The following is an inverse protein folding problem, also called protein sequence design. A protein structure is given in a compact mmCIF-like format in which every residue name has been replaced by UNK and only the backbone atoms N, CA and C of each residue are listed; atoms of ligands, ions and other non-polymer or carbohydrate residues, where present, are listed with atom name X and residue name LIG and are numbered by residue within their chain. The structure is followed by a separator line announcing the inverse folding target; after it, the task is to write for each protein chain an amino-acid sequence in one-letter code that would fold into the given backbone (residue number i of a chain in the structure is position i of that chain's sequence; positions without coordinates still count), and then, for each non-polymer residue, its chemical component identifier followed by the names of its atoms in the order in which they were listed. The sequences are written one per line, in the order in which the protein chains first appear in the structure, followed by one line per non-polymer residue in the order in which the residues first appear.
data_IF_800199810155
#
_entry.id   IF_800199810155
#
_cell.length_a   1.000
_cell.length_b   1.000
_cell.length_c   1.000
_cell.angle_alpha   90.00
_cell.angle_beta   90.00
_cell.angle_gamma   90.00
#
_symmetry.space_group_name_H-M   'P 1'
#
loop_
_entity.id
_entity.type
_entity.pdbx_description
1 polymer ?
#
# COMPACT_ATOMS: atom_id res chain seq x y z
N UNK A 1 66.39 45.49 25.66
CA UNK A 1 67.25 45.68 24.48
C UNK A 1 66.49 45.46 23.15
N UNK A 2 66.36 45.73 22.40
CA UNK A 2 66.01 45.78 20.80
C UNK A 2 66.96 44.87 20.25
N UNK A 3 66.47 43.91 19.16
CA UNK A 3 66.69 43.29 18.11
C UNK A 3 66.31 41.66 17.58
N UNK A 4 65.91 42.17 16.23
CA UNK A 4 65.94 41.32 15.28
C UNK A 4 66.76 39.90 15.34
N UNK A 5 66.06 39.09 14.32
CA UNK A 5 65.14 39.12 13.45
C UNK A 5 65.33 37.57 12.82
N UNK A 6 65.04 37.04 11.88
CA UNK A 6 64.94 35.64 10.76
C UNK A 6 64.51 34.70 10.85
N UNK A 7 63.09 34.47 10.05
CA UNK A 7 62.54 33.28 9.51
C UNK A 7 63.60 32.32 8.93
N UNK A 8 62.94 30.91 8.92
CA UNK A 8 62.62 29.99 7.81
C UNK A 8 61.67 29.12 7.86
N UNK A 9 60.91 29.09 6.93
CA UNK A 9 59.76 27.93 7.15
C UNK A 9 60.27 26.47 6.72
N UNK A 10 59.54 25.76 7.09
CA UNK A 10 59.73 24.39 6.63
C UNK A 10 57.75 23.73 6.85
N UNK A 11 57.05 24.00 5.87
CA UNK A 11 55.81 23.52 5.98
C UNK A 11 56.08 21.46 6.14
N UNK A 12 55.49 21.07 7.24
CA UNK A 12 54.97 19.78 6.84
C UNK A 12 53.59 19.50 6.91
N UNK A 13 53.64 18.67 5.38
CA UNK A 13 52.08 18.56 4.80
C UNK A 13 51.27 17.32 5.73
N UNK A 14 49.89 18.05 6.42
CA UNK A 14 49.20 17.24 6.89
C UNK A 14 48.25 16.48 5.85
N UNK A 15 48.14 14.98 5.52
CA UNK A 15 47.56 14.22 4.95
C UNK A 15 45.99 14.25 5.65
N UNK A 16 45.48 14.76 5.09
CA UNK A 16 44.01 15.18 5.43
C UNK A 16 43.12 14.15 4.05
N UNK A 17 42.86 12.57 4.78
CA UNK A 17 42.36 11.86 3.56
C UNK A 17 41.04 12.14 3.90
N UNK A 18 40.43 13.50 2.31
CA UNK A 18 39.45 12.93 1.70
C UNK A 18 38.80 11.63 1.43
N UNK A 19 38.03 11.26 1.99
CA UNK A 19 37.48 10.04 0.83
C UNK A 19 36.05 10.75 0.29
N UNK A 20 36.52 11.23 -0.74
CA UNK A 20 35.32 11.42 -1.93
C UNK A 20 34.41 10.15 -2.22
N UNK A 21 33.05 10.43 -1.32
CA UNK A 21 32.39 9.51 -1.47
C UNK A 21 32.07 9.12 -3.15
N UNK A 22 31.90 8.70 -3.80
CA UNK A 22 31.80 7.70 -5.10
C UNK A 22 31.07 8.44 -5.86
N UNK A 23 31.29 9.36 -7.09
CA UNK A 23 29.89 9.34 -7.94
C UNK A 23 28.79 8.75 -7.96
N UNK A 24 27.45 9.68 -7.44
CA UNK A 24 25.89 8.99 -7.63
C UNK A 24 25.74 9.42 -8.63
N UNK A 25 25.32 7.78 -9.57
CA UNK A 25 25.36 8.12 -11.02
C UNK A 25 23.75 8.41 -11.07
N UNK A 26 23.47 9.87 -11.90
CA UNK A 26 21.94 10.68 -11.87
C UNK A 26 21.15 9.61 -13.15
N UNK A 27 20.64 8.52 -12.50
CA UNK A 27 20.00 8.17 -13.36
C UNK A 27 18.58 9.07 -13.33
N UNK A 28 18.35 9.11 -15.14
CA UNK A 28 17.41 10.30 -15.44
C UNK A 28 15.99 10.36 -14.52
N UNK A 29 15.96 11.18 -14.03
CA UNK A 29 14.10 11.05 -13.73
C UNK A 29 13.39 10.85 -14.85
N UNK A 30 12.56 10.17 -14.86
CA UNK A 30 11.47 10.20 -16.70
C UNK A 30 10.38 10.25 -15.86
N UNK A 31 10.15 12.14 -15.72
CA UNK A 31 8.88 12.71 -15.49
C UNK A 31 8.18 12.62 -16.96
N UNK A 32 7.60 11.37 -16.80
CA UNK A 32 6.20 11.02 -17.91
C UNK A 32 5.42 12.52 -17.19
N UNK A 33 4.95 13.07 -17.65
CA UNK A 33 3.96 14.22 -17.40
C UNK A 33 2.72 13.51 -18.16
N UNK A 34 1.87 12.72 -17.44
CA UNK A 34 0.46 12.06 -18.14
C UNK A 34 -0.54 13.56 -18.09
N UNK A 35 -0.39 14.02 -19.31
CA UNK A 35 -1.59 14.26 -19.21
C UNK A 35 -3.15 13.88 -18.88
N UNK A 36 -3.88 14.17 -17.91
CA UNK A 36 -4.92 12.79 -17.34
C UNK A 36 -5.87 13.10 -18.28
N UNK A 37 -6.16 11.97 -18.89
CA UNK A 37 -7.32 11.98 -19.68
C UNK A 37 -8.35 11.85 -19.49
N UNK A 38 -9.07 12.75 -19.87
CA UNK A 38 -11.10 12.97 -19.52
C UNK A 38 -11.35 11.99 -18.83
N UNK A 39 -11.45 10.61 -19.29
CA UNK A 39 -12.45 9.64 -18.52
C UNK A 39 -11.15 9.44 -16.79
N UNK A 40 -10.04 9.60 -16.42
CA UNK A 40 -9.42 9.76 -15.43
C UNK A 40 -9.73 10.73 -14.29
N UNK A 41 -10.29 12.32 -15.25
CA UNK A 41 -11.17 13.10 -13.94
C UNK A 41 -12.60 12.73 -13.86
N UNK A 42 -13.10 12.45 -14.74
CA UNK A 42 -14.34 11.77 -14.65
C UNK A 42 -14.94 10.48 -13.84
N UNK A 43 -13.79 9.74 -14.07
CA UNK A 43 -13.32 8.59 -12.78
C UNK A 43 -13.20 9.37 -11.17
N UNK A 44 -12.27 10.19 -11.00
CA UNK A 44 -11.70 11.18 -10.17
C UNK A 44 -13.01 11.56 -9.46
N UNK A 45 -13.95 12.15 -9.91
CA UNK A 45 -15.07 13.24 -9.70
C UNK A 45 -16.47 12.06 -8.83
N UNK A 46 -16.50 10.91 -9.55
CA UNK A 46 -17.76 9.90 -9.14
C UNK A 46 -17.04 9.14 -7.86
N UNK A 47 -15.77 8.98 -7.89
CA UNK A 47 -14.68 8.43 -6.63
C UNK A 47 -15.06 9.59 -5.61
N UNK A 48 -14.90 10.82 -5.66
CA UNK A 48 -14.87 11.61 -4.78
C UNK A 48 -16.64 11.47 -4.15
N UNK A 49 -17.44 11.67 -4.93
CA UNK A 49 -19.11 11.46 -4.54
C UNK A 49 -19.16 10.17 -3.65
N UNK A 50 -18.84 9.01 -4.43
CA UNK A 50 -18.83 7.63 -3.55
C UNK A 50 -18.45 7.69 -2.43
N UNK A 51 -16.81 8.38 -1.92
CA UNK A 51 -16.39 8.32 -0.58
C UNK A 51 -17.57 9.24 0.03
N UNK A 52 -18.37 10.07 0.19
CA UNK A 52 -19.18 10.36 0.99
C UNK A 52 -20.13 9.87 1.31
N UNK A 53 -20.74 9.14 0.00
CA UNK A 53 -22.14 8.28 0.52
C UNK A 53 -21.77 7.48 1.43
N UNK A 54 -23.00 6.75 2.15
CA UNK A 54 -23.11 6.36 3.05
C UNK A 54 -23.92 4.67 2.83
N UNK A 55 -24.24 4.90 1.73
CA UNK A 55 -24.96 4.02 0.56
C UNK A 55 -25.03 3.75 -0.97
N UNK A 56 -24.73 2.83 -1.32
CA UNK A 56 -24.47 2.79 -2.82
C UNK A 56 -25.23 1.49 -3.49
N UNK A 57 -26.41 1.84 -4.26
CA UNK A 57 -27.52 0.81 -4.79
C UNK A 57 -27.76 0.46 -4.06
N UNK A 58 -28.80 1.08 -2.51
CA UNK A 58 -29.82 -0.04 -1.72
C UNK A 58 -28.81 -0.38 -0.88
N UNK A 59 -27.44 -0.84 -0.75
CA UNK A 59 -26.28 -1.23 0.41
C UNK A 59 -25.67 -0.25 1.08
N UNK A 60 -25.54 -0.53 2.21
CA UNK A 60 -25.54 0.37 3.39
C UNK A 60 -23.22 -0.26 2.88
N UNK A 61 -22.84 1.13 3.10
CA UNK A 61 -21.36 0.79 3.19
C UNK A 61 -20.44 1.05 4.40
N UNK A 62 -19.63 0.20 4.86
CA UNK A 62 -18.72 0.19 6.48
C UNK A 62 -18.36 1.84 6.08
N UNK A 63 -18.01 2.30 7.05
CA UNK A 63 -17.59 3.85 7.02
C UNK A 63 -15.54 3.73 7.66
N UNK A 64 -15.17 2.19 8.05
CA UNK A 64 -13.84 1.31 8.77
C UNK A 64 -14.19 0.40 8.91
N UNK A 65 -12.88 -0.29 9.45
CA UNK A 65 -12.95 -1.80 9.75
C UNK A 65 -13.65 -2.28 11.08
N UNK A 66 -13.83 -1.18 12.28
CA UNK A 66 -14.83 -1.52 13.10
C UNK A 66 -16.51 -2.16 12.55
N UNK A 67 -16.85 -0.59 11.38
CA UNK A 67 -18.19 -0.71 11.45
C UNK A 67 -18.48 -2.22 10.08
N UNK A 68 -16.60 -2.67 9.48
CA UNK A 68 -17.21 -3.70 9.13
C UNK A 68 -17.16 -4.94 9.47
N UNK A 69 -16.95 -4.98 10.79
CA UNK A 69 -17.10 -6.00 11.87
C UNK A 69 -18.50 -6.31 12.03
N UNK A 70 -19.43 -4.82 11.88
CA UNK A 70 -20.55 -5.24 12.25
C UNK A 70 -21.36 -5.82 11.40
N UNK A 71 -21.16 -5.48 10.03
CA UNK A 71 -22.08 -5.90 8.78
C UNK A 71 -21.44 -7.21 8.74
N UNK A 72 -20.20 -7.82 9.02
CA UNK A 72 -19.83 -9.39 8.68
C UNK A 72 -20.69 -10.33 10.21
N UNK A 73 -20.41 -9.77 11.05
CA UNK A 73 -21.13 -10.25 12.57
C UNK A 73 -23.05 -10.54 12.01
N UNK A 74 -23.68 -9.45 11.40
CA UNK A 74 -24.99 -9.18 10.69
C UNK A 74 -25.14 -10.85 9.42
N UNK A 75 -23.74 -10.85 8.95
CA UNK A 75 -24.05 -11.67 7.83
C UNK A 75 -23.99 -13.37 7.47
N UNK A 76 -22.65 -12.80 9.01
CA UNK A 76 -22.47 -14.65 9.35
C UNK A 76 -23.20 -15.01 10.36
N UNK A 77 -23.81 -16.08 10.39
CA UNK A 77 -24.36 -16.93 11.23
C UNK A 77 -23.27 -17.78 12.09
N UNK A 78 -23.92 -18.38 13.29
CA UNK A 78 -22.71 -19.38 13.93
C UNK A 78 -21.99 -19.95 13.08
N UNK A 79 -22.71 -21.32 12.52
CA UNK A 79 -21.84 -21.91 12.02
C UNK A 79 -21.13 -21.59 10.98
N UNK A 80 -21.40 -20.78 9.65
CA UNK A 80 -20.39 -19.90 8.92
C UNK A 80 -19.44 -19.44 10.08
N UNK A 81 -19.16 -18.64 11.21
CA UNK A 81 -18.61 -17.89 12.13
C UNK A 81 -17.62 -19.20 12.41
N UNK A 82 -18.11 -20.26 12.93
CA UNK A 82 -17.11 -21.46 13.05
C UNK A 82 -16.43 -22.11 11.91
N UNK A 83 -16.63 -22.53 10.98
CA UNK A 83 -16.16 -22.52 9.53
C UNK A 83 -15.09 -21.64 9.48
N UNK A 84 -15.15 -20.37 9.38
CA UNK A 84 -14.15 -19.43 9.51
C UNK A 84 -12.99 -19.59 9.95
N UNK A 85 -13.85 -19.46 11.65
CA UNK A 85 -13.06 -19.65 12.38
C UNK A 85 -11.60 -20.52 12.32
N UNK A 86 -11.98 -21.49 12.47
CA UNK A 86 -11.13 -23.20 11.83
C UNK A 86 -10.28 -22.76 10.96
N UNK A 87 -10.04 -21.75 10.32
CA UNK A 87 -8.84 -21.49 9.73
C UNK A 87 -7.39 -21.14 10.21
N UNK A 88 -6.43 -21.39 10.01
CA UNK A 88 -5.36 -20.68 10.37
C UNK A 88 -5.16 -19.38 10.17
N UNK A 89 -4.62 -18.17 11.14
CA UNK A 89 -4.65 -17.22 10.66
C UNK A 89 -3.68 -16.65 9.26
N UNK A 90 -2.93 -17.61 8.90
CA UNK A 90 -1.77 -17.25 7.46
C UNK A 90 -3.00 -18.09 6.69
N UNK A 91 -4.07 -18.74 6.87
CA UNK A 91 -4.65 -19.74 5.29
C UNK A 91 -5.96 -18.43 5.17
N UNK A 92 -6.62 -17.71 6.24
CA UNK A 92 -8.03 -17.43 5.96
C UNK A 92 -8.70 -16.88 5.03
N UNK A 93 -7.39 -15.68 5.01
CA UNK A 93 -7.39 -14.90 3.52
C UNK A 93 -7.30 -15.74 2.53
N UNK A 94 -5.94 -16.57 1.97
CA UNK A 94 -6.08 -17.44 1.18
C UNK A 94 -7.40 -18.25 0.80
N UNK A 95 -8.11 -19.20 1.91
CA UNK A 95 -9.26 -19.91 1.31
C UNK A 95 -10.43 -19.40 1.68
N UNK A 96 -10.38 -18.18 1.83
CA UNK A 96 -11.62 -17.03 1.71
C UNK A 96 -12.03 -16.64 0.44
N UNK A 97 -10.68 -15.55 0.51
CA UNK A 97 -10.81 -14.79 -1.11
C UNK A 97 -11.82 -14.91 -2.16
N UNK A 98 -11.48 -15.79 -2.67
CA UNK A 98 -12.33 -15.90 -3.55
C UNK A 98 -13.79 -16.21 -3.74
N UNK A 99 -14.47 -16.52 -2.11
CA UNK A 99 -16.17 -16.52 -2.40
C UNK A 99 -16.21 -15.39 -1.20
N UNK A 100 -15.76 -15.03 0.01
CA UNK A 100 -16.22 -13.85 0.88
C UNK A 100 -15.54 -12.59 -0.13
N UNK A 101 -14.37 -12.97 0.01
CA UNK A 101 -13.55 -11.05 -0.91
C UNK A 101 -14.07 -10.83 -2.27
N UNK A 102 -14.78 -12.18 -2.78
CA UNK A 102 -15.36 -11.50 -4.55
C UNK A 102 -16.77 -10.89 -3.89
N UNK A 103 -17.55 -11.31 -2.78
CA UNK A 103 -18.54 -11.01 -1.91
C UNK A 103 -18.44 -9.33 -1.72
N UNK A 104 -17.02 -9.11 -1.59
CA UNK A 104 -16.83 -8.24 -0.45
C UNK A 104 -16.53 -6.90 -1.64
N UNK A 105 -16.32 -7.35 -2.14
CA UNK A 105 -15.47 -6.51 -3.18
C UNK A 105 -17.07 -5.81 -3.92
N UNK A 106 -17.74 -6.72 -4.05
CA UNK A 106 -18.99 -6.15 -5.42
C UNK A 106 -20.04 -5.53 -4.01
N UNK A 107 -20.10 -6.15 -3.08
CA UNK A 107 -21.07 -5.28 -2.39
C UNK A 107 -20.40 -3.97 -1.60
N UNK A 108 -19.59 -3.64 -1.33
CA UNK A 108 -18.35 -2.12 -0.88
C UNK A 108 -18.23 -1.79 -1.51
N UNK A 109 -18.19 -2.06 -3.41
CA UNK A 109 -17.25 -1.48 -4.42
C UNK A 109 -16.03 -1.28 -4.29
N UNK A 110 -14.98 -1.90 -3.60
CA UNK A 110 -13.45 -1.19 -3.22
C UNK A 110 -12.44 -1.37 -4.27
N UNK A 111 -12.72 -1.62 -5.56
CA UNK A 111 -12.30 -1.32 -6.85
C UNK A 111 -12.37 0.07 -7.63
N UNK A 112 -13.82 0.03 -7.34
CA UNK A 112 -14.78 0.87 -8.12
C UNK A 112 -14.82 2.42 -7.25
N UNK A 113 -14.68 2.45 -5.78
CA UNK A 113 -14.75 3.63 -5.35
C UNK A 113 -16.15 3.38 -3.92
N UNK A 114 -15.32 3.82 -3.01
CA UNK A 114 -16.31 3.96 -1.45
C UNK A 114 -15.69 4.58 -0.80
N UNK A 115 -16.76 4.81 0.58
CA UNK A 115 -16.26 5.40 1.73
C UNK A 115 -15.45 4.42 2.49
N UNK A 116 -15.86 3.32 2.67
CA UNK A 116 -14.65 1.87 2.59
C UNK A 116 -13.32 2.23 2.32
N UNK A 117 -13.29 1.86 0.76
CA UNK A 117 -12.04 2.02 -0.53
C UNK A 117 -11.23 3.07 0.16
N UNK A 118 -11.88 4.17 0.55
CA UNK A 118 -11.69 5.72 1.08
C UNK A 118 -11.07 5.41 2.01
N UNK A 119 -11.30 5.26 3.15
CA UNK A 119 -10.49 4.37 4.32
C UNK A 119 -9.13 4.09 4.41
N UNK A 120 -9.33 2.94 3.18
CA UNK A 120 -8.05 1.94 3.03
C UNK A 120 -7.10 2.57 2.06
N UNK A 121 -7.26 3.60 1.57
CA UNK A 121 -6.40 4.49 0.37
C UNK A 121 -5.79 5.60 1.36
N UNK A 122 -6.33 6.22 2.22
CA UNK A 122 -5.96 7.02 3.16
C UNK A 122 -4.85 6.03 4.59
N UNK A 123 -4.89 4.89 3.98
CA UNK A 123 -4.22 3.74 5.24
C UNK A 123 -2.33 3.58 4.27
N UNK A 124 -3.08 4.24 3.09
CA UNK A 124 -1.94 3.79 1.80
C UNK A 124 -1.78 2.31 1.30
N UNK A 125 -2.95 2.02 1.62
CA UNK A 125 -3.66 -0.04 0.87
C UNK A 125 -3.57 0.10 -0.72
N UNK A 126 -2.72 -0.41 -1.30
CA UNK A 126 -2.60 -0.16 -2.83
C UNK A 126 -3.23 -0.67 -4.10
N UNK A 127 -4.01 -1.50 -3.56
CA UNK A 127 -5.15 -2.10 -4.50
C UNK A 127 -6.15 -2.76 -3.34
N UNK A 128 -7.10 -3.18 -4.07
CA UNK A 128 -8.69 -3.32 -3.72
C UNK A 128 -8.54 -4.73 -2.64
N UNK A 129 -7.63 -5.98 -3.77
CA UNK A 129 -7.52 -6.77 -3.47
C UNK A 129 -6.89 -6.96 -2.17
N UNK A 130 -5.77 -6.06 -1.96
CA UNK A 130 -5.25 -6.02 -0.57
C UNK A 130 -6.34 -5.55 0.65
N UNK A 131 -6.65 -4.61 0.17
CA UNK A 131 -8.29 -3.98 1.18
C UNK A 131 -9.30 -5.43 1.08
N UNK A 132 -9.52 -6.20 0.84
CA UNK A 132 -9.95 -7.64 0.96
C UNK A 132 -9.05 -8.82 1.70
N UNK A 133 -7.78 -8.49 1.79
CA UNK A 133 -6.99 -9.72 2.41
C UNK A 133 -7.07 -8.94 3.97
N UNK A 134 -6.98 -7.77 3.78
CA UNK A 134 -6.71 -6.70 5.43
C UNK A 134 -8.12 -7.05 6.14
N UNK A 135 -9.28 -7.31 5.20
CA UNK A 135 -10.79 -6.84 6.12
C UNK A 135 -10.40 -8.24 6.52
N UNK A 136 -10.63 -9.79 5.59
CA UNK A 136 -10.56 -11.08 6.23
C UNK A 136 -9.83 -11.24 7.39
N UNK A 137 -7.94 -11.02 6.88
CA UNK A 137 -7.78 -11.52 8.39
C UNK A 137 -7.70 -10.62 9.56
N UNK A 138 -8.59 -9.42 9.18
CA UNK A 138 -8.53 -8.56 10.62
C UNK A 138 -10.04 -8.68 11.56
N UNK A 139 -11.19 -9.37 10.35
CA UNK A 139 -12.37 -9.79 10.96
C UNK A 139 -12.12 -11.37 11.50
N UNK A 140 -11.14 -12.13 11.03
CA UNK A 140 -10.53 -13.43 11.89
C UNK A 140 -9.91 -13.52 12.72
N UNK A 141 -9.04 -12.18 13.25
CA UNK A 141 -8.46 -11.89 14.45
C UNK A 141 -9.28 -11.12 15.76
N UNK A 142 -10.57 -10.36 14.79
CA UNK A 142 -11.32 -9.74 15.83
C UNK A 142 -12.43 -10.89 16.29
N UNK A 143 -12.51 -11.91 15.99
CA UNK A 143 -13.34 -13.30 16.17
C UNK A 143 -12.60 -14.07 17.63
N UNK A 144 -11.24 -14.03 17.30
CA UNK A 144 -10.36 -14.73 18.20
C UNK A 144 -9.88 -13.88 19.27
N UNK A 145 -10.43 -12.44 19.55
CA UNK A 145 -9.87 -11.28 20.45
C UNK A 145 -8.21 -11.20 20.31
N UNK A 146 -8.15 -11.27 19.21
CA UNK A 146 -6.43 -10.91 18.87
C UNK A 146 -6.55 -9.51 18.47
N UNK A 147 -5.08 -9.23 18.35
CA UNK A 147 -4.09 -8.35 18.16
C UNK A 147 -4.58 -7.53 16.61
N UNK A 148 -5.18 -7.16 15.67
CA UNK A 148 -5.34 -6.99 14.98
C UNK A 148 -4.31 -6.76 13.54
N UNK A 149 -2.65 -6.14 14.19
CA UNK A 149 -2.02 -5.55 13.90
C UNK A 149 -1.99 -4.96 12.70
N UNK A 150 -3.15 -3.84 12.00
CA UNK A 150 -3.22 -2.98 10.58
C UNK A 150 -2.10 -2.63 10.33
N UNK A 151 -1.37 -1.88 10.80
CA UNK A 151 0.39 -1.60 10.21
C UNK A 151 1.08 -2.49 9.90
N UNK A 152 1.15 -3.83 10.35
CA UNK A 152 1.82 -4.68 9.98
C UNK A 152 1.13 -5.12 8.55
N UNK A 153 -0.04 -5.60 9.03
CA UNK A 153 -0.50 -6.05 7.44
C UNK A 153 -0.61 -4.85 5.74
N UNK A 154 -0.88 -3.58 6.25
CA UNK A 154 -0.69 -2.68 5.58
C UNK A 154 0.61 -2.87 4.86
N UNK A 155 1.79 -2.88 5.72
CA UNK A 155 3.48 -3.17 5.39
C UNK A 155 3.46 -4.10 4.50
N UNK A 156 3.04 -4.89 5.15
CA UNK A 156 3.25 -6.89 3.94
C UNK A 156 2.72 -6.53 2.75
N UNK A 157 1.21 -6.05 2.23
CA UNK A 157 0.41 -5.97 0.98
C UNK A 157 1.44 -4.85 0.32
N UNK A 158 1.87 -3.57 1.02
CA UNK A 158 2.43 -2.80 0.36
C UNK A 158 4.30 -3.26 -0.36
N UNK A 159 4.62 -3.90 0.27
CA UNK A 159 5.84 -4.47 0.20
C UNK A 159 5.52 -5.80 -1.55
N UNK A 160 4.63 -6.53 -1.07
CA UNK A 160 4.47 -7.39 -2.04
C UNK A 160 3.49 -6.56 -3.70
N UNK A 161 3.10 -5.69 -3.37
CA UNK A 161 2.35 -4.51 -4.35
C UNK A 161 4.04 -3.66 -4.92
N UNK A 162 4.51 -3.61 -4.48
CA UNK A 162 6.27 -2.67 -4.41
C UNK A 162 6.92 -3.61 -5.62
N UNK A 163 7.20 -5.07 -4.97
CA UNK A 163 7.47 -6.03 -5.64
C UNK A 163 7.02 -6.24 -6.94
N UNK A 164 5.89 -6.65 -7.24
CA UNK A 164 5.05 -6.85 -8.22
C UNK A 164 4.92 -5.70 -9.34
N UNK A 165 5.25 -4.28 -8.84
CA UNK A 165 5.21 -3.24 -10.09
C UNK A 165 6.47 -3.11 -10.46
N UNK A 166 8.16 -3.43 -9.39
CA UNK A 166 9.33 -3.58 -9.98
C UNK A 166 9.68 -4.76 -10.89
N UNK A 167 8.61 -5.64 -10.52
CA UNK A 167 8.67 -6.90 -11.77
C UNK A 167 8.59 -6.84 -13.12
N UNK A 168 7.09 -6.36 -13.36
CA UNK A 168 6.46 -5.65 -14.48
C UNK A 168 7.48 -4.39 -15.20
N UNK A 169 8.20 -3.76 -14.39
CA UNK A 169 8.58 -2.42 -14.81
C UNK A 169 9.73 -3.15 -15.63
N UNK A 170 10.65 -4.00 -14.64
CA UNK A 170 11.58 -4.76 -15.65
C UNK A 170 11.47 -5.39 -16.71
N UNK A 171 9.80 -6.38 -16.69
CA UNK A 171 9.80 -7.11 -18.27
C UNK A 171 9.36 -6.02 -19.06
N UNK A 172 8.84 -4.98 -18.88
CA UNK A 172 8.49 -4.39 -19.78
C UNK A 172 9.79 -3.31 -20.59
N UNK A 173 10.94 -2.84 -19.64
CA UNK A 173 12.18 -2.50 -20.25
C UNK A 173 12.55 -3.50 -21.40
N UNK A 174 12.84 -4.88 -20.58
CA UNK A 174 13.38 -6.16 -21.40
C UNK A 174 12.69 -6.32 -22.83
N UNK A 175 11.12 -6.06 -22.72
CA UNK A 175 10.61 -6.29 -24.00
C UNK A 175 10.55 -5.14 -25.07
N UNK A 176 10.66 -3.60 -24.46
CA UNK A 176 11.33 -2.64 -25.34
C UNK A 176 12.55 -2.61 -25.91
N UNK A 177 13.70 -3.30 -25.16
CA UNK A 177 14.74 -3.25 -25.58
C UNK A 177 15.06 -4.81 -26.72
N UNK A 178 14.25 -5.80 -26.56
CA UNK A 178 14.47 -7.00 -27.70
C UNK A 178 13.97 -6.13 -28.97
N UNK A 179 13.09 -5.50 -29.07
CA UNK A 179 12.52 -4.62 -30.15
C UNK A 179 13.44 -4.25 -31.39
N UNK A 180 14.59 -5.27 -31.51
CA UNK A 180 15.50 -5.12 -32.74
C UNK A 180 14.99 -6.21 -34.00
#
# INVERSE_FOLDING_TARGET
MIRTLIVLLLSSIGAASFAQEPPQEKTPKVIIKTEKKRGDAVNDSIYQIRAQESELDGMYIPKDLYDVFKELDKLMDDQAKEMFMAYSDAEVDRKTHGSLGVWLEHKWSLSEGSRLSEYFRKMQVPHYDYMIGIIITSYHRHLHARDLKIKEQVTFFRDIWNKKQQIKANELIQRGEVKE
#
